data_IF_801962520381
#
_entry.id   IF_801962520381
#
_cell.length_a   1.000
_cell.length_b   1.000
_cell.length_c   1.000
_cell.angle_alpha   90.00
_cell.angle_beta   90.00
_cell.angle_gamma   90.00
#
_symmetry.space_group_name_H-M   'P 1'
#
loop_
_entity.id
_entity.type
_entity.pdbx_description
1 polymer ?
#
# COMPACT_ATOMS: atom_id res chain seq x y z
N UNK A 1 -14.58 8.85 3.86
CA UNK A 1 -13.14 9.41 3.13
C UNK A 1 -13.71 9.65 1.38
N UNK A 2 -13.08 10.56 0.96
CA UNK A 2 -12.73 10.95 -0.21
C UNK A 2 -11.41 10.34 -1.04
N UNK A 3 -11.25 10.67 -2.16
CA UNK A 3 -10.16 10.43 -2.80
C UNK A 3 -8.91 11.32 -2.58
N UNK A 4 -9.04 12.64 -1.99
CA UNK A 4 -7.89 13.08 -1.73
C UNK A 4 -7.40 13.05 -0.57
N UNK A 5 -8.35 12.98 0.65
CA UNK A 5 -8.02 12.28 1.90
C UNK A 5 -7.15 11.18 1.75
N UNK A 6 -7.49 9.93 1.00
CA UNK A 6 -7.08 8.84 0.79
C UNK A 6 -5.41 8.61 0.37
N UNK A 7 -5.65 10.02 -0.73
CA UNK A 7 -3.74 10.31 -1.12
C UNK A 7 -3.28 10.95 -0.62
N UNK A 8 -3.59 11.72 1.03
CA UNK A 8 -2.72 12.55 1.79
C UNK A 8 -2.56 11.39 2.81
N UNK A 9 -3.47 10.18 2.78
CA UNK A 9 -2.84 9.27 4.23
C UNK A 9 -1.67 8.55 3.32
N UNK A 10 -1.84 8.39 2.06
CA UNK A 10 -0.86 7.61 1.61
C UNK A 10 0.67 8.44 1.54
N UNK A 11 0.31 9.89 1.12
CA UNK A 11 1.93 10.58 1.13
C UNK A 11 1.81 10.74 2.69
N UNK A 12 1.47 10.67 3.56
CA UNK A 12 1.73 10.87 5.10
C UNK A 12 2.61 9.48 4.87
N UNK A 13 1.99 8.57 4.92
CA UNK A 13 2.34 6.73 5.42
C UNK A 13 4.08 6.50 4.54
N UNK A 14 3.97 7.16 3.42
CA UNK A 14 5.34 6.98 2.43
C UNK A 14 6.41 7.92 3.05
N UNK A 15 5.49 9.19 3.16
CA UNK A 15 6.91 10.29 4.07
C UNK A 15 7.64 9.61 5.66
N UNK A 16 6.82 8.97 5.91
CA UNK A 16 7.34 8.51 7.37
C UNK A 16 8.06 7.24 7.47
N UNK A 17 7.66 6.47 6.70
CA UNK A 17 8.46 5.66 5.98
C UNK A 17 10.20 5.45 5.67
N UNK A 18 9.25 6.80 4.86
CA UNK A 18 11.11 7.09 4.11
C UNK A 18 12.16 7.88 5.40
N UNK A 19 11.53 8.46 6.22
CA UNK A 19 11.80 9.33 7.45
C UNK A 19 12.64 8.38 8.14
N UNK A 20 12.10 7.07 8.31
CA UNK A 20 12.79 5.96 9.04
C UNK A 20 14.01 5.73 9.02
N UNK A 21 13.91 5.36 7.49
CA UNK A 21 14.93 4.72 6.91
C UNK A 21 16.00 5.92 6.56
N UNK A 22 15.96 7.05 6.85
CA UNK A 22 16.90 7.96 6.85
C UNK A 22 17.47 8.36 8.00
N UNK A 23 16.81 8.25 9.57
CA UNK A 23 16.97 8.14 10.41
C UNK A 23 18.14 7.10 11.02
N UNK A 24 18.03 5.94 10.58
CA UNK A 24 19.40 5.10 10.63
C UNK A 24 19.08 4.46 11.76
N UNK A 25 18.33 4.41 13.01
CA UNK A 25 18.43 4.72 14.31
C UNK A 25 18.71 3.29 14.82
N UNK A 26 18.14 2.66 13.92
CA UNK A 26 17.80 0.60 13.83
C UNK A 26 17.83 -0.23 13.08
N UNK A 27 18.81 -0.70 13.02
CA UNK A 27 18.71 -1.71 11.43
C UNK A 27 17.37 -2.09 11.34
N UNK A 28 16.85 -3.29 12.42
CA UNK A 28 15.26 -3.45 12.47
C UNK A 28 14.32 -3.01 11.86
N UNK A 29 14.16 -1.56 11.70
CA UNK A 29 13.18 -0.32 11.71
C UNK A 29 13.35 0.43 10.37
N UNK A 30 14.88 0.04 10.06
CA UNK A 30 15.22 0.45 8.52
C UNK A 30 14.46 -0.56 7.55
N UNK A 31 14.52 -2.22 7.77
CA UNK A 31 13.45 -3.29 7.12
C UNK A 31 12.40 -3.47 6.66
N UNK A 32 11.75 -2.68 8.10
CA UNK A 32 10.58 -2.54 8.57
C UNK A 32 9.72 -1.55 7.50
N UNK A 33 10.67 -0.20 7.94
CA UNK A 33 10.53 0.72 7.14
C UNK A 33 10.47 0.37 5.45
N UNK A 34 11.00 -0.48 5.54
CA UNK A 34 11.35 -0.58 3.17
C UNK A 34 10.17 -1.25 2.96
N UNK A 35 10.01 -2.18 4.01
CA UNK A 35 8.58 -3.33 3.75
C UNK A 35 7.33 -2.38 3.61
N UNK A 36 6.92 -1.29 4.01
CA UNK A 36 6.42 -0.44 4.43
C UNK A 36 6.21 0.34 3.20
N UNK A 37 7.34 0.97 2.83
CA UNK A 37 7.19 1.65 1.85
C UNK A 37 7.32 1.54 0.44
N UNK A 38 8.00 0.06 0.26
CA UNK A 38 7.79 -1.10 -1.41
C UNK A 38 6.18 -1.03 -1.27
N UNK A 39 5.62 -1.42 -0.73
CA UNK A 39 3.90 -1.59 -0.67
C UNK A 39 3.59 -0.18 -0.35
N UNK A 40 3.33 0.89 0.11
CA UNK A 40 2.74 1.84 -0.46
C UNK A 40 3.20 2.49 -1.33
N UNK A 41 4.52 2.54 -1.62
CA UNK A 41 4.16 3.23 -3.54
C UNK A 41 3.92 2.07 -4.38
N UNK A 42 3.96 0.91 -4.47
CA UNK A 42 2.90 -0.04 -5.24
C UNK A 42 1.81 0.87 -5.12
N UNK A 43 0.81 0.40 -4.32
CA UNK A 43 -0.55 1.23 -4.35
C UNK A 43 -0.54 2.43 -4.95
N UNK A 44 0.51 3.26 -4.39
CA UNK A 44 0.28 5.00 -5.37
C UNK A 44 0.48 4.86 -6.83
N UNK A 45 1.47 3.67 -7.11
CA UNK A 45 1.35 3.72 -8.38
C UNK A 45 -0.27 3.05 -8.69
N UNK A 46 -0.82 2.06 -8.54
CA UNK A 46 -2.02 2.10 -8.66
C UNK A 46 -3.33 3.00 -8.47
N UNK A 47 -3.30 3.83 -7.48
CA UNK A 47 -3.89 4.92 -7.36
C UNK A 47 -4.05 5.36 -8.70
N UNK A 48 -2.83 5.65 -8.72
CA UNK A 48 -2.62 7.09 -9.85
C UNK A 48 -2.65 6.67 -11.45
N UNK A 49 -2.94 5.45 -11.57
CA UNK A 49 -3.07 4.50 -12.58
C UNK A 49 -1.79 4.35 -13.62
N UNK A 50 -0.89 4.52 -12.86
CA UNK A 50 0.92 3.82 -13.20
C UNK A 50 1.48 2.85 -12.33
N UNK A 51 0.30 2.03 -12.47
CA UNK A 51 0.96 0.36 -12.22
C UNK A 51 1.74 -0.26 -12.64
N UNK A 52 2.94 -0.71 -12.43
CA UNK A 52 3.43 -2.37 -13.19
C UNK A 52 2.54 -3.34 -13.19
N UNK A 53 3.00 -4.37 -13.90
CA UNK A 53 2.41 -5.63 -13.91
C UNK A 53 2.02 -6.01 -12.34
N UNK A 54 4.04 -6.12 -11.67
CA UNK A 54 4.25 -6.71 -10.37
C UNK A 54 3.33 -6.34 -9.66
N UNK A 55 3.12 -5.04 -9.52
CA UNK A 55 2.28 -4.18 -8.55
C UNK A 55 0.49 -4.42 -8.73
N UNK A 56 0.39 -5.14 -9.78
CA UNK A 56 -1.17 -5.83 -10.08
C UNK A 56 -1.33 -6.94 -9.35
N UNK A 57 0.13 -7.85 -9.72
CA UNK A 57 0.02 -8.95 -9.61
C UNK A 57 0.08 -8.92 -7.37
N UNK A 58 1.15 -8.47 -7.09
CA UNK A 58 1.25 -8.35 -5.40
C UNK A 58 -0.37 -7.91 -5.11
N UNK A 59 -1.05 -6.81 -5.62
CA UNK A 59 -2.29 -6.50 -4.75
C UNK A 59 -3.29 -7.51 -5.22
N UNK A 60 -3.22 -8.25 -6.04
CA UNK A 60 -3.93 -9.65 -6.65
C UNK A 60 -4.31 -10.01 -5.23
N UNK A 61 -2.82 -10.81 -4.89
CA UNK A 61 -2.20 -11.90 -4.50
C UNK A 61 -2.82 -11.24 -2.76
N UNK A 62 -2.67 -9.68 -2.24
CA UNK A 62 -3.64 -9.60 -1.40
C UNK A 62 -4.98 -9.73 -0.99
N UNK A 63 -5.01 -9.28 -2.40
CA UNK A 63 -6.73 -9.10 -2.86
C UNK A 63 -7.11 -11.18 -2.18
N UNK A 64 -6.52 -11.83 -3.18
CA UNK A 64 -6.58 -13.09 -2.56
C UNK A 64 -6.63 -13.57 -0.97
N UNK A 65 -5.60 -12.99 0.04
CA UNK A 65 -5.43 -13.54 0.67
C UNK A 65 -6.84 -13.04 1.98
N UNK A 66 -6.93 -11.80 2.02
CA UNK A 66 -8.30 -11.18 2.51
C UNK A 66 -9.62 -11.94 1.86
N UNK A 67 -9.74 -12.38 0.71
CA UNK A 67 -11.01 -13.42 0.77
C UNK A 67 -11.15 -14.38 0.98
N UNK A 68 -10.03 -15.31 1.06
CA UNK A 68 -9.84 -16.44 1.49
C UNK A 68 -9.64 -16.29 3.25
N UNK A 69 -9.61 -15.40 4.36
CA UNK A 69 -9.79 -14.63 5.22
C UNK A 69 -10.79 -14.88 5.98
N UNK A 70 -11.95 -14.16 4.61
CA UNK A 70 -13.40 -13.75 4.55
C UNK A 70 -13.06 -12.55 5.51
N UNK A 71 -12.24 -11.58 5.48
CA UNK A 71 -12.39 -9.97 5.32
C UNK A 71 -12.78 -9.03 4.66
N UNK A 72 -12.71 -9.88 3.32
CA UNK A 72 -13.83 -9.07 2.24
C UNK A 72 -14.68 -10.07 1.04
N UNK A 73 -15.50 -9.63 0.60
CA UNK A 73 -16.46 -10.40 0.03
C UNK A 73 -15.23 -10.92 -1.30
N UNK A 74 -15.85 -12.44 -1.82
CA UNK A 74 -15.12 -13.04 -2.86
C UNK A 74 -15.17 -12.04 -4.07
N UNK A 75 -16.08 -11.15 -4.46
CA UNK A 75 -15.92 -10.26 -5.78
C UNK A 75 -16.02 -9.25 -5.31
N UNK A 76 -15.04 -9.00 -4.10
CA UNK A 76 -14.64 -7.82 -3.62
C UNK A 76 -13.46 -7.44 -3.65
N UNK A 77 -12.63 -6.35 -3.86
CA UNK A 77 -11.24 -6.11 -3.80
C UNK A 77 -10.68 -4.91 -2.78
N UNK A 78 -9.96 -4.91 -1.82
CA UNK A 78 -9.64 -3.64 -1.34
C UNK A 78 -9.15 -2.38 -1.89
N UNK A 79 -9.02 -2.77 -3.41
CA UNK A 79 -8.79 -1.37 -4.17
C UNK A 79 -9.80 -1.25 -4.64
N UNK A 80 -11.24 -1.75 -4.73
CA UNK A 80 -12.73 -1.03 -5.39
C UNK A 80 -13.09 -0.45 -3.69
N UNK A 81 -12.57 -0.29 -3.27
CA UNK A 81 -12.65 0.34 -1.64
C UNK A 81 -11.97 1.58 -1.29
N UNK A 82 -11.25 2.14 -2.17
CA UNK A 82 -10.49 3.32 -2.57
C UNK A 82 -11.58 4.15 -3.00
N UNK A 83 -11.39 5.08 -2.55
CA UNK A 83 -12.69 6.17 -3.25
C UNK A 83 -12.11 7.35 -4.76
N UNK A 84 -13.21 7.17 -5.04
CA UNK A 84 -12.86 7.68 -6.41
C UNK A 84 -13.14 9.19 -6.58
#
# INVERSE_FOLDING_TARGET
MDRSAFKDFLEAQINGAAKQILDKQKADLDHIAFGKLSFLLSLRRVVDGTATREDLGMHDAVNDVLQTLGLIDSKSTYLKMIPK
#
